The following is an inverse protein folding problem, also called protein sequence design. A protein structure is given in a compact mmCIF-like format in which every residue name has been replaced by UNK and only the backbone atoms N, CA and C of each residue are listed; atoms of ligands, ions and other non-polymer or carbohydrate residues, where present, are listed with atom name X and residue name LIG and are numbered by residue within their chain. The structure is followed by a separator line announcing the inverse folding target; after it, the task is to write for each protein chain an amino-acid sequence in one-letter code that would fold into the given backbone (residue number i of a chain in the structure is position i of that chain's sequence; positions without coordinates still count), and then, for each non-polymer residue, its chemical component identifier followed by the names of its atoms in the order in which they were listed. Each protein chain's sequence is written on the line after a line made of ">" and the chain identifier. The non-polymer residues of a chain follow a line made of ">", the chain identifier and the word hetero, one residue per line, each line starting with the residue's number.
data_IF_422920354618
#
_entry.id   IF_422920354618
#
_cell.length_a   1.000
_cell.length_b   1.000
_cell.length_c   1.000
_cell.angle_alpha   90.00
_cell.angle_beta   90.00
_cell.angle_gamma   90.00
#
_symmetry.space_group_name_H-M   'P 1'
#
loop_
_entity.id
_entity.type
_entity.pdbx_description
1 polymer ?
#
# COMPACT_ATOMS: atom_id res chain seq x y z
N UNK A 1 51.43 -8.42 35.44
CA UNK A 1 50.89 -9.30 36.38
C UNK A 1 49.16 -8.76 36.03
N UNK A 2 48.19 -10.09 35.18
CA UNK A 2 47.51 -9.88 34.78
C UNK A 2 47.69 -9.28 33.14
N UNK A 3 47.53 -10.69 32.10
CA UNK A 3 46.76 -11.52 31.78
C UNK A 3 45.87 -10.83 31.07
N UNK A 4 45.67 -11.31 29.84
CA UNK A 4 45.00 -10.83 28.71
C UNK A 4 44.31 -12.36 28.12
N UNK A 5 42.67 -12.54 28.32
CA UNK A 5 42.29 -13.77 28.02
C UNK A 5 41.83 -13.35 26.47
N UNK A 6 43.10 -14.45 25.97
CA UNK A 6 42.62 -15.03 24.43
C UNK A 6 41.53 -15.80 24.33
N UNK A 7 40.71 -15.20 23.76
CA UNK A 7 39.04 -16.22 23.12
C UNK A 7 39.62 -17.44 22.08
N UNK A 8 39.51 -18.53 22.27
CA UNK A 8 39.80 -19.50 21.26
C UNK A 8 38.96 -19.98 20.11
N UNK A 9 39.40 -19.63 19.05
CA UNK A 9 37.92 -19.83 17.77
C UNK A 9 38.69 -21.43 17.79
N UNK A 10 37.38 -22.44 17.67
CA UNK A 10 37.20 -23.48 17.15
C UNK A 10 36.94 -23.57 15.73
N UNK A 11 38.17 -23.98 15.45
CA UNK A 11 38.28 -24.48 13.48
C UNK A 11 37.40 -25.83 13.47
N UNK A 12 36.30 -25.94 13.16
CA UNK A 12 35.85 -27.02 12.57
C UNK A 12 36.30 -27.53 10.97
N UNK A 13 36.80 -28.24 11.05
CA UNK A 13 37.50 -29.17 9.88
C UNK A 13 36.24 -29.18 8.71
N UNK A 14 36.48 -28.33 7.62
CA UNK A 14 36.16 -28.27 6.49
C UNK A 14 36.50 -29.75 5.46
N UNK A 15 36.34 -30.93 5.70
CA UNK A 15 36.72 -31.57 4.48
C UNK A 15 35.93 -31.27 3.03
N UNK A 16 37.04 -30.95 1.81
CA UNK A 16 36.22 -30.84 0.56
C UNK A 16 36.24 -32.03 -0.46
N UNK A 17 35.59 -31.85 -1.56
CA UNK A 17 35.27 -32.17 -3.09
C UNK A 17 34.31 -31.62 -3.56
N UNK A 18 34.21 -30.99 -4.43
CA UNK A 18 35.43 -30.70 -5.65
C UNK A 18 34.74 -29.72 -6.55
N UNK A 19 35.58 -29.40 -7.57
CA UNK A 19 35.22 -28.19 -8.18
C UNK A 19 35.08 -28.96 -9.45
N UNK A 20 33.84 -29.13 -10.45
CA UNK A 20 32.92 -29.47 -11.39
C UNK A 20 32.80 -28.18 -12.46
N UNK A 21 33.24 -27.69 -13.60
CA UNK A 21 33.35 -26.70 -14.57
C UNK A 21 31.83 -27.06 -15.25
N UNK A 22 31.48 -26.23 -15.11
CA UNK A 22 30.20 -25.73 -15.98
C UNK A 22 28.89 -26.41 -15.99
N UNK A 23 27.65 -25.83 -15.70
CA UNK A 23 27.15 -26.42 -16.19
C UNK A 23 25.98 -24.59 -16.09
N UNK A 24 25.83 -23.75 -17.10
CA UNK A 24 24.57 -22.81 -17.33
C UNK A 24 23.45 -23.84 -17.20
N UNK A 25 22.64 -23.52 -16.65
CA UNK A 25 21.14 -23.89 -16.26
C UNK A 25 20.41 -22.87 -16.85
N UNK A 26 20.44 -22.69 -18.38
CA UNK A 26 19.24 -21.84 -19.11
C UNK A 26 18.28 -22.91 -19.61
N UNK A 27 17.44 -23.24 -19.39
CA UNK A 27 16.53 -24.15 -19.51
C UNK A 27 14.99 -23.68 -18.46
N UNK A 28 14.17 -23.11 -19.74
CA UNK A 28 12.30 -22.78 -19.28
C UNK A 28 11.91 -23.76 -19.13
N UNK A 29 11.28 -23.91 -17.63
CA UNK A 29 10.59 -25.13 -17.10
C UNK A 29 9.92 -24.81 -15.87
N UNK A 30 8.96 -24.08 -16.48
CA UNK A 30 7.45 -24.12 -15.47
C UNK A 30 7.29 -25.57 -15.12
N UNK A 31 7.53 -26.34 -13.70
CA UNK A 31 6.76 -27.63 -13.78
C UNK A 31 5.15 -26.99 -13.87
N UNK A 32 4.36 -27.15 -15.26
CA UNK A 32 2.85 -27.17 -15.26
C UNK A 32 3.03 -28.25 -14.42
N UNK A 33 2.24 -28.47 -13.30
CA UNK A 33 1.48 -29.54 -12.02
C UNK A 33 0.15 -29.63 -12.04
N UNK A 34 -0.47 -29.98 -13.32
CA UNK A 34 -1.87 -30.20 -13.45
C UNK A 34 -2.02 -31.60 -12.00
N UNK A 35 -2.43 -30.97 -11.30
CA UNK A 35 -2.91 -32.00 -10.11
C UNK A 35 -3.36 -31.71 -8.54
N UNK A 36 -3.93 -32.27 -7.70
CA UNK A 36 -4.09 -31.99 -6.58
C UNK A 36 -3.02 -32.99 -5.88
N UNK A 37 -2.72 -32.16 -4.69
CA UNK A 37 -2.51 -33.62 -3.66
C UNK A 37 -1.01 -33.66 -3.93
N UNK A 38 0.03 -32.80 -3.90
CA UNK A 38 1.85 -32.78 -3.76
C UNK A 38 2.58 -32.94 -2.91
N UNK A 39 3.15 -33.53 -2.54
CA UNK A 39 4.36 -33.38 -1.51
C UNK A 39 4.50 -31.76 -1.83
N UNK A 40 4.75 -31.19 -0.43
CA UNK A 40 5.34 -29.78 -0.36
C UNK A 40 6.67 -29.92 0.25
N UNK A 41 7.57 -29.32 -0.03
CA UNK A 41 9.16 -29.17 0.50
C UNK A 41 8.95 -28.48 1.35
N UNK A 42 10.06 -29.36 2.62
CA UNK A 42 10.15 -28.35 3.69
C UNK A 42 10.46 -26.88 4.00
N UNK A 43 11.51 -26.68 2.92
CA UNK A 43 12.25 -25.37 2.93
C UNK A 43 10.71 -24.48 1.60
N UNK A 44 9.50 -24.48 1.56
CA UNK A 44 8.81 -24.26 0.81
C UNK A 44 8.85 -24.23 -0.76
N UNK A 45 7.83 -23.38 -1.51
CA UNK A 45 7.82 -23.68 -3.03
C UNK A 45 8.52 -22.21 -3.13
N UNK A 46 9.66 -22.20 -4.22
CA UNK A 46 10.31 -20.84 -4.35
C UNK A 46 9.60 -20.49 -6.40
N UNK A 47 9.46 -19.70 -6.13
CA UNK A 47 8.13 -19.21 -7.84
C UNK A 47 9.18 -17.91 -7.79
N UNK A 48 9.07 -17.78 -9.30
CA UNK A 48 9.54 -16.40 -9.81
C UNK A 48 9.30 -16.15 -11.38
N UNK A 49 9.34 -14.66 -11.90
CA UNK A 49 8.67 -14.98 -13.23
C UNK A 49 7.34 -14.86 -13.64
N UNK A 50 6.48 -15.40 -14.35
CA UNK A 50 5.36 -15.14 -14.36
C UNK A 50 4.15 -16.04 -14.52
N UNK A 51 3.19 -16.19 -13.84
CA UNK A 51 1.81 -16.68 -13.53
C UNK A 51 0.84 -16.24 -14.70
N UNK A 52 1.10 -17.32 -15.72
CA UNK A 52 0.24 -16.95 -17.04
C UNK A 52 -0.84 -18.00 -17.40
N UNK A 53 -1.14 -18.73 -16.25
CA UNK A 53 -2.53 -19.47 -16.42
C UNK A 53 -3.20 -19.47 -14.54
N UNK A 54 -4.39 -19.74 -14.43
CA UNK A 54 -5.01 -19.65 -13.48
C UNK A 54 -3.78 -21.13 -12.32
N UNK A 55 -3.97 -20.40 -11.79
CA UNK A 55 -2.40 -21.53 -10.56
C UNK A 55 -3.06 -21.33 -8.64
N UNK A 56 -2.95 -22.42 -8.51
CA UNK A 56 -3.37 -22.04 -6.79
C UNK A 56 -2.35 -23.23 -6.12
N UNK A 57 -1.83 -22.06 -4.94
CA UNK A 57 -1.02 -22.28 -4.25
C UNK A 57 -1.68 -22.93 -2.64
N UNK A 58 -1.40 -24.33 -2.74
CA UNK A 58 -1.74 -25.32 -1.73
C UNK A 58 -0.89 -25.63 -0.29
N UNK A 59 0.45 -25.58 -1.02
CA UNK A 59 1.85 -25.46 0.11
C UNK A 59 1.66 -24.78 1.30
N UNK A 60 2.20 -24.68 2.78
CA UNK A 60 2.22 -23.88 3.71
C UNK A 60 2.82 -22.96 3.50
N UNK A 61 4.21 -22.62 2.80
CA UNK A 61 5.25 -21.91 2.59
C UNK A 61 5.48 -21.57 0.98
N UNK A 62 5.92 -21.06 0.64
CA UNK A 62 5.90 -19.64 -0.95
C UNK A 62 7.21 -19.47 -0.32
N UNK A 63 8.31 -18.91 -1.49
CA UNK A 63 9.25 -18.19 -1.92
C UNK A 63 9.04 -17.01 -2.99
N UNK A 64 9.21 -16.00 -2.81
CA UNK A 64 9.18 -15.27 -3.83
C UNK A 64 10.80 -14.76 -4.39
N UNK A 65 11.18 -14.94 -5.43
CA UNK A 65 12.71 -15.04 -5.62
C UNK A 65 12.59 -13.53 -7.05
N UNK A 66 12.60 -12.62 -6.48
CA UNK A 66 12.53 -11.61 -7.35
C UNK A 66 10.68 -11.36 -7.67
N UNK A 67 10.69 -10.12 -8.57
CA UNK A 67 9.49 -9.84 -9.24
C UNK A 67 8.44 -11.36 -9.73
N UNK A 68 7.37 -11.03 -9.08
CA UNK A 68 6.59 -12.48 -9.30
C UNK A 68 5.26 -12.16 -9.90
N UNK A 69 4.72 -11.82 -11.25
CA UNK A 69 3.68 -10.97 -12.10
C UNK A 69 2.46 -12.21 -12.34
N UNK A 70 1.68 -12.21 -11.56
CA UNK A 70 0.02 -12.63 -12.81
C UNK A 70 -0.25 -11.74 -13.50
N UNK A 71 -0.63 -12.52 -14.62
CA UNK A 71 -0.48 -11.87 -16.07
C UNK A 71 -1.55 -12.89 -16.64
N UNK A 72 -2.38 -12.50 -18.08
CA UNK A 72 -2.67 -12.87 -19.30
C UNK A 72 -3.93 -13.27 -18.69
N UNK A 73 -4.66 -12.69 -17.29
CA UNK A 73 -6.17 -12.80 -16.69
C UNK A 73 -6.21 -13.67 -15.76
N UNK A 74 -4.71 -14.61 -15.68
CA UNK A 74 -4.95 -15.46 -14.44
C UNK A 74 -5.72 -15.41 -12.99
N UNK A 75 -5.76 -16.27 -12.92
CA UNK A 75 -6.10 -16.04 -11.19
C UNK A 75 -5.18 -16.85 -10.34
N UNK A 76 -4.50 -16.21 -9.29
CA UNK A 76 -3.50 -17.10 -8.31
C UNK A 76 -4.98 -17.20 -7.22
N UNK A 77 -4.69 -18.51 -7.02
CA UNK A 77 -5.70 -18.83 -5.41
C UNK A 77 -4.64 -19.12 -4.48
N UNK A 78 -4.58 -18.34 -3.21
CA UNK A 78 -4.00 -19.10 -2.28
C UNK A 78 -4.91 -19.37 -0.94
N UNK A 79 -4.04 -20.80 -0.69
CA UNK A 79 -4.94 -21.60 0.63
C UNK A 79 -5.08 -20.86 2.18
N UNK A 80 -5.88 -20.32 2.69
CA UNK A 80 -5.35 -19.94 4.19
C UNK A 80 -4.70 -20.65 5.00
N UNK A 81 -3.69 -19.99 5.64
CA UNK A 81 -2.49 -20.13 6.79
C UNK A 81 -1.38 -20.22 5.95
N UNK A 82 -1.34 -20.09 4.06
CA UNK A 82 -0.20 -20.08 3.60
C UNK A 82 0.57 -19.30 4.22
N UNK A 83 2.32 -19.11 4.27
CA UNK A 83 3.11 -17.99 4.49
C UNK A 83 3.82 -17.67 3.06
N UNK A 84 4.36 -16.73 2.85
CA UNK A 84 4.58 -16.18 1.96
C UNK A 84 5.88 -15.52 1.77
N UNK A 85 7.10 -15.80 1.74
CA UNK A 85 8.40 -14.89 1.76
C UNK A 85 8.71 -14.32 0.74
N UNK A 86 9.10 -13.32 0.86
CA UNK A 86 9.97 -12.52 -0.18
C UNK A 86 11.82 -12.69 -0.03
N UNK A 87 12.27 -13.60 -0.53
CA UNK A 87 13.51 -13.98 -0.75
C UNK A 87 14.53 -12.38 -1.28
N UNK A 88 15.35 -12.43 0.47
CA UNK A 88 16.17 -11.58 0.39
C UNK A 88 17.71 -11.65 -0.73
N UNK A 89 17.79 -12.82 -0.77
CA UNK A 89 19.18 -13.67 -1.79
C UNK A 89 18.59 -13.53 -3.15
N UNK A 90 17.20 -13.00 -3.97
CA UNK A 90 16.94 -12.79 -4.95
C UNK A 90 18.33 -11.75 -5.67
N UNK A 91 17.61 -12.08 -7.28
CA UNK A 91 18.57 -10.92 -7.89
C UNK A 91 17.91 -9.39 -7.96
N UNK A 92 16.46 -9.64 -8.23
CA UNK A 92 15.94 -8.35 -7.96
C UNK A 92 15.07 -8.28 -6.63
N UNK A 93 14.51 -6.90 -6.01
CA UNK A 93 13.57 -7.34 -5.16
C UNK A 93 12.56 -7.94 -5.17
N UNK A 94 12.23 -8.72 -4.06
CA UNK A 94 11.28 -9.89 -4.58
C UNK A 94 9.54 -8.80 -4.24
N UNK A 95 8.62 -9.30 -5.12
CA UNK A 95 7.47 -8.30 -4.91
C UNK A 95 6.41 -9.31 -5.79
N UNK A 96 4.86 -9.24 -5.09
CA UNK A 96 3.78 -9.82 -5.88
C UNK A 96 2.94 -8.87 -6.59
N UNK A 97 3.07 -8.98 -7.59
CA UNK A 97 2.66 -7.99 -8.67
C UNK A 97 1.22 -8.70 -9.60
N UNK A 98 0.30 -8.51 -9.41
CA UNK A 98 -1.16 -8.90 -9.79
C UNK A 98 -1.62 -7.70 -10.88
N UNK A 99 -1.19 -8.15 -12.48
CA UNK A 99 -1.41 -7.01 -13.61
C UNK A 99 -2.35 -6.71 -14.21
N UNK A 100 -3.16 -5.96 -14.82
CA UNK A 100 -4.40 -5.41 -15.16
C UNK A 100 -5.11 -6.63 -15.51
N UNK A 101 -6.04 -7.06 -15.42
CA UNK A 101 -7.12 -7.99 -15.87
C UNK A 101 -7.03 -9.36 -15.77
N UNK A 102 -5.75 -9.82 -14.22
CA UNK A 102 -5.38 -10.94 -13.26
C UNK A 102 -5.90 -10.51 -12.15
N UNK A 103 -6.08 -11.33 -11.41
CA UNK A 103 -6.85 -11.43 -10.05
C UNK A 103 -6.12 -12.20 -9.27
N UNK A 104 -6.30 -11.91 -7.83
CA UNK A 104 -5.62 -12.72 -7.05
C UNK A 104 -6.88 -13.46 -5.61
N UNK A 105 -6.82 -14.44 -5.36
CA UNK A 105 -7.89 -14.98 -4.50
C UNK A 105 -6.99 -15.20 -3.08
N UNK A 106 -6.82 -14.29 -2.19
CA UNK A 106 -6.28 -14.88 -1.01
C UNK A 106 -7.41 -14.47 -0.12
N UNK A 107 -8.13 -15.66 0.42
CA UNK A 107 -8.88 -15.70 1.14
C UNK A 107 -8.55 -16.61 2.67
N UNK A 108 -7.49 -15.74 3.27
CA UNK A 108 -7.62 -16.44 4.66
C UNK A 108 -8.44 -16.24 5.68
N UNK A 109 -8.17 -16.95 7.03
CA UNK A 109 -9.42 -17.07 8.25
C UNK A 109 -8.60 -15.92 9.42
N UNK A 110 -9.49 -15.87 10.62
CA UNK A 110 -8.87 -15.21 11.49
C UNK A 110 -7.99 -16.24 12.14
N UNK A 111 -8.01 -17.82 12.38
CA UNK A 111 -7.19 -18.64 12.60
C UNK A 111 -6.31 -19.52 11.97
N UNK A 112 -6.60 -19.00 11.11
CA UNK A 112 -5.49 -19.27 9.76
C UNK A 112 -5.03 -17.92 8.47
N UNK A 113 -4.78 -17.18 9.20
CA UNK A 113 -3.93 -16.02 7.73
C UNK A 113 -3.46 -16.14 6.79
N UNK A 114 -3.67 -15.71 5.74
CA UNK A 114 -2.53 -15.84 4.64
C UNK A 114 -1.08 -14.30 5.20
N UNK A 115 0.01 -14.50 5.13
CA UNK A 115 1.03 -14.29 5.53
C UNK A 115 2.13 -14.30 4.39
N UNK A 116 2.35 -12.89 3.80
CA UNK A 116 3.07 -11.92 3.40
C UNK A 116 4.45 -11.22 4.23
N UNK A 117 5.43 -11.78 4.42
CA UNK A 117 6.67 -11.09 4.76
C UNK A 117 7.78 -11.67 4.34
N UNK A 118 8.97 -10.41 5.28
CA UNK A 118 10.53 -10.44 5.02
C UNK A 118 10.77 -12.07 5.17
N UNK A 119 11.47 -12.97 3.85
CA UNK A 119 12.43 -14.65 4.25
C UNK A 119 13.75 -14.23 4.98
N UNK A 120 13.86 -13.07 5.81
CA UNK A 120 14.85 -13.07 7.32
C UNK A 120 14.24 -13.47 7.96
N UNK A 121 15.31 -14.56 9.04
CA UNK A 121 14.74 -15.12 10.24
C UNK A 121 13.94 -13.95 10.93
N UNK A 122 13.28 -14.82 12.44
CA UNK A 122 12.67 -13.87 13.23
C UNK A 122 13.31 -13.12 13.75
N UNK A 123 13.61 -11.82 14.28
CA UNK A 123 14.32 -10.87 14.96
C UNK A 123 15.31 -10.44 14.26
N UNK A 124 15.62 -10.79 12.84
CA UNK A 124 16.37 -9.97 12.23
C UNK A 124 15.97 -9.09 11.10
N UNK A 125 14.32 -9.31 10.78
CA UNK A 125 13.37 -8.53 9.61
C UNK A 125 13.47 -7.11 9.87
N UNK A 126 13.77 -6.58 9.05
CA UNK A 126 13.67 -4.60 8.64
C UNK A 126 12.78 -4.29 8.11
N UNK A 127 11.96 -3.17 8.38
CA UNK A 127 11.74 -3.03 7.42
C UNK A 127 11.93 -2.36 6.06
N UNK A 128 10.93 -2.50 4.66
CA UNK A 128 11.44 -2.80 3.31
C UNK A 128 12.96 -3.70 3.28
N UNK A 129 12.33 -5.20 3.64
CA UNK A 129 13.22 -6.38 3.20
C UNK A 129 12.62 -7.30 1.92
N UNK A 130 11.28 -6.68 1.51
CA UNK A 130 10.78 -6.86 0.39
C UNK A 130 9.99 -5.95 0.11
N UNK A 131 9.72 -6.18 -1.77
CA UNK A 131 8.73 -4.54 -2.36
C UNK A 131 7.75 -4.47 -1.53
N UNK A 132 6.60 -5.62 -1.42
CA UNK A 132 5.35 -5.41 -1.28
C UNK A 132 4.22 -6.29 -2.21
N UNK A 133 2.87 -5.70 -1.83
CA UNK A 133 2.11 -6.53 -2.89
C UNK A 133 1.33 -5.26 -3.54
N UNK A 134 1.04 -5.63 -4.81
CA UNK A 134 0.78 -4.84 -5.57
C UNK A 134 -0.83 -5.00 -6.60
N UNK A 135 -1.81 -4.39 -6.48
CA UNK A 135 -2.87 -5.21 -7.41
C UNK A 135 -3.11 -4.26 -8.48
N UNK A 136 -3.47 -3.92 -9.64
CA UNK A 136 -3.69 -3.54 -11.40
C UNK A 136 -4.50 -3.76 -11.56
N UNK A 137 -5.60 -2.69 -11.74
CA UNK A 137 -6.82 -2.68 -12.02
C UNK A 137 -6.69 -1.78 -13.67
N UNK A 138 -8.12 -1.90 -14.03
CA UNK A 138 -8.32 -0.74 -15.08
C UNK A 138 -9.73 0.43 -14.62
N UNK A 139 -9.79 0.67 -13.79
CA UNK A 139 -10.71 1.38 -13.00
C UNK A 139 -10.01 3.14 -13.54
N UNK A 140 -11.22 4.41 -13.42
CA UNK A 140 -10.64 5.53 -13.73
C UNK A 140 -9.97 6.13 -12.63
N UNK A 141 -8.32 7.00 -13.77
CA UNK A 141 -7.39 7.54 -12.96
C UNK A 141 -8.09 8.98 -13.08
N UNK A 142 -7.19 10.18 -12.59
CA UNK A 142 -7.09 11.64 -12.97
C UNK A 142 -5.54 12.15 -13.63
N UNK A 143 -4.47 10.89 -13.38
CA UNK A 143 -3.41 11.43 -13.49
C UNK A 143 -2.67 10.45 -14.75
N UNK A 144 -1.73 10.49 -15.43
CA UNK A 144 -1.20 9.23 -16.19
C UNK A 144 -1.34 10.08 -17.87
N UNK A 145 -0.43 8.62 -18.50
CA UNK A 145 -1.24 9.22 -20.29
C UNK A 145 -2.07 8.75 -20.59
N UNK A 146 -2.34 9.41 -21.47
CA UNK A 146 -3.71 8.45 -22.67
C UNK A 146 -2.90 7.46 -23.57
N UNK A 147 -2.68 6.24 -23.22
CA UNK A 147 -2.29 5.48 -23.85
C UNK A 147 -3.18 4.73 -24.96
N UNK A 148 -2.82 5.49 -26.21
CA UNK A 148 -3.45 5.35 -27.43
C UNK A 148 -3.26 3.28 -27.75
N UNK A 149 -4.13 2.56 -27.09
CA UNK A 149 -4.12 0.98 -27.95
C UNK A 149 -3.91 0.52 -29.22
N UNK A 150 -3.19 2.04 -29.55
CA UNK A 150 -3.06 1.73 -31.13
C UNK A 150 -3.78 1.95 -32.50
N UNK A 151 -4.96 2.10 -31.86
CA UNK A 151 -6.59 2.88 -32.93
C UNK A 151 -6.35 4.06 -32.47
N UNK A 152 -6.03 4.75 -33.83
CA UNK A 152 -6.25 6.54 -33.44
C UNK A 152 -7.24 6.81 -33.60
N UNK A 153 -8.55 5.81 -33.67
CA UNK A 153 -10.15 6.23 -33.58
C UNK A 153 -10.69 6.34 -32.58
N UNK A 154 -10.22 6.09 -31.37
CA UNK A 154 -10.97 6.19 -30.21
C UNK A 154 -10.11 7.57 -29.58
N UNK A 155 -11.66 8.53 -29.51
CA UNK A 155 -12.09 9.82 -29.15
C UNK A 155 -11.79 9.65 -27.49
N UNK A 156 -11.30 8.73 -27.16
CA UNK A 156 -11.58 8.24 -25.49
C UNK A 156 -10.15 8.92 -24.53
N UNK A 157 -9.13 9.56 -25.31
CA UNK A 157 -8.35 10.61 -24.43
C UNK A 157 -8.86 11.96 -24.22
N UNK A 158 -10.15 12.26 -25.27
CA UNK A 158 -10.90 13.47 -24.60
C UNK A 158 -11.70 13.49 -23.32
N UNK A 159 -12.22 12.02 -22.74
CA UNK A 159 -12.85 11.74 -21.89
C UNK A 159 -12.23 11.84 -20.32
N UNK A 160 -12.86 13.18 -18.96
CA UNK A 160 -11.99 12.95 -18.01
C UNK A 160 -12.22 11.42 -17.55
N UNK A 161 -11.38 10.67 -16.87
CA UNK A 161 -11.16 9.82 -16.33
C UNK A 161 -10.19 8.21 -17.07
N UNK A 162 -9.98 8.70 -18.23
CA UNK A 162 -9.23 7.45 -19.16
C UNK A 162 -8.19 7.89 -19.04
N UNK A 163 -7.28 7.46 -18.02
CA UNK A 163 -5.94 7.52 -18.47
C UNK A 163 -5.59 5.84 -18.14
N UNK A 164 -4.32 5.81 -17.90
CA UNK A 164 -3.13 4.79 -17.44
C UNK A 164 -1.79 5.45 -17.41
N UNK A 165 -1.59 4.69 -16.14
CA UNK A 165 -0.18 5.14 -15.15
C UNK A 165 0.65 3.59 -15.19
N UNK A 166 1.85 3.50 -14.79
CA UNK A 166 2.66 2.60 -14.71
C UNK A 166 2.80 2.46 -13.15
N UNK A 167 2.84 1.41 -12.37
CA UNK A 167 3.75 1.07 -11.10
C UNK A 167 5.05 1.66 -10.90
N UNK A 168 5.05 2.21 -10.30
CA UNK A 168 6.42 2.79 -9.78
C UNK A 168 7.60 2.07 -10.12
N UNK A 169 9.26 2.40 -10.36
CA UNK A 169 9.85 0.89 -10.01
C UNK A 169 9.71 0.40 -10.78
N UNK A 170 8.76 -0.06 -12.04
CA UNK A 170 9.00 -0.99 -12.82
C UNK A 170 9.68 -0.59 -14.15
N UNK A 171 10.39 -0.99 -14.92
CA UNK A 171 10.59 -0.45 -16.30
C UNK A 171 10.01 -0.03 -17.45
N UNK A 172 9.66 1.14 -17.41
CA UNK A 172 9.57 2.06 -18.94
C UNK A 172 8.61 0.97 -20.15
N UNK A 173 9.35 -0.16 -19.94
CA UNK A 173 9.00 -0.97 -21.46
C UNK A 173 8.03 -2.21 -20.80
N UNK A 174 7.97 -2.14 -20.07
CA UNK A 174 7.46 -3.26 -19.00
C UNK A 174 5.95 -3.53 -18.88
N UNK A 175 5.35 -3.52 -20.15
CA UNK A 175 3.21 -3.74 -20.09
C UNK A 175 2.86 -4.18 -19.06
N UNK A 176 3.48 -4.88 -18.50
CA UNK A 176 2.52 -5.67 -17.23
C UNK A 176 2.49 -5.11 -15.69
N UNK A 177 3.57 -4.33 -15.94
CA UNK A 177 2.74 -2.77 -14.83
C UNK A 177 2.11 -1.92 -14.62
N UNK A 178 1.48 -1.59 -16.05
CA UNK A 178 0.15 -0.64 -16.77
C UNK A 178 -0.78 -0.99 -15.82
N UNK A 179 -1.45 0.15 -14.84
CA UNK A 179 -2.71 0.16 -14.59
C UNK A 179 -3.54 1.61 -15.13
N UNK A 180 -4.78 1.32 -14.41
CA UNK A 180 -5.70 2.82 -15.08
C UNK A 180 -6.26 2.46 -16.27
N UNK A 181 -7.52 3.13 -16.46
CA UNK A 181 -9.06 2.86 -17.42
C UNK A 181 -9.81 3.55 -17.67
N UNK A 182 -11.12 2.54 -17.54
CA UNK A 182 -12.58 3.18 -17.45
C UNK A 182 -13.28 1.93 -17.29
N UNK A 183 -12.66 1.28 -16.35
CA UNK A 183 -13.64 -0.08 -16.02
C UNK A 183 -13.66 0.09 -14.36
N UNK A 184 -14.65 1.06 -14.06
CA UNK A 184 -14.68 1.44 -12.71
C UNK A 184 -15.21 -0.30 -11.79
N UNK A 185 -16.00 -1.08 -12.32
CA UNK A 185 -16.76 -1.97 -11.90
C UNK A 185 -15.84 -3.30 -11.95
N UNK A 186 -14.58 -3.08 -12.24
CA UNK A 186 -13.42 -4.07 -12.74
C UNK A 186 -13.27 -4.75 -11.28
N UNK A 187 -12.79 -5.94 -11.23
CA UNK A 187 -12.32 -6.45 -10.44
C UNK A 187 -10.34 -7.15 -10.17
N UNK A 188 -9.93 -6.77 -9.76
CA UNK A 188 -8.54 -6.95 -8.92
C UNK A 188 -8.57 -8.39 -7.74
N UNK A 189 -9.56 -8.84 -7.54
CA UNK A 189 -9.84 -10.00 -6.84
C UNK A 189 -10.05 -10.02 -5.20
N UNK A 190 -9.71 -10.81 -4.27
CA UNK A 190 -9.87 -10.43 -3.01
C UNK A 190 -8.98 -10.88 -2.52
N UNK A 191 -8.36 -10.32 -1.00
CA UNK A 191 -7.48 -9.70 0.02
C UNK A 191 -8.66 -10.14 1.37
N UNK A 192 -8.49 -11.12 2.08
CA UNK A 192 -9.59 -11.62 3.40
C UNK A 192 -8.91 -11.97 4.43
N UNK A 193 -8.41 -11.52 5.71
CA UNK A 193 -7.63 -12.21 6.44
C UNK A 193 -6.20 -12.43 5.90
N UNK A 194 -5.64 -11.11 6.07
CA UNK A 194 -3.83 -11.46 4.97
C UNK A 194 -3.36 -10.14 5.86
N UNK A 195 -2.22 -10.81 6.02
CA UNK A 195 -0.88 -9.90 7.09
C UNK A 195 -0.04 -9.49 5.75
N UNK A 196 0.52 -8.09 5.51
CA UNK A 196 1.58 -8.38 5.34
C UNK A 196 2.76 -7.16 5.95
N UNK A 197 3.77 -7.58 5.86
CA UNK A 197 4.61 -7.64 6.95
C UNK A 197 6.18 -7.13 6.46
N UNK A 198 6.71 -6.19 7.14
CA UNK A 198 8.30 -5.52 6.97
C UNK A 198 8.35 -5.15 4.71
N UNK A 199 7.25 -5.27 4.40
CA UNK A 199 7.36 -4.58 2.99
C UNK A 199 8.24 -3.56 2.89
N UNK A 200 7.87 -2.73 1.55
CA UNK A 200 8.35 -1.61 1.44
C UNK A 200 9.64 -0.78 0.29
N UNK A 201 10.04 -2.20 0.07
CA UNK A 201 11.38 -2.06 -0.33
C UNK A 201 11.79 -1.31 -2.14
N UNK A 202 12.59 -0.59 -2.05
CA UNK A 202 12.84 0.46 -3.07
C UNK A 202 13.15 -0.38 -4.17
N UNK A 203 12.55 -0.17 -5.27
CA UNK A 203 12.40 -1.28 -6.69
C UNK A 203 13.67 -0.70 -7.60
N UNK A 204 13.73 0.50 -7.79
CA UNK A 204 14.57 1.63 -8.46
C UNK A 204 14.45 2.83 -7.85
N UNK A 205 15.81 3.85 -7.98
CA UNK A 205 16.43 4.88 -7.01
C UNK A 205 15.10 5.83 -7.24
N UNK A 206 14.83 6.00 -5.69
CA UNK A 206 13.90 7.20 -5.40
C UNK A 206 12.16 6.41 -6.07
N UNK A 207 11.62 4.85 -6.12
CA UNK A 207 11.10 4.49 -6.88
C UNK A 207 11.17 3.28 -5.41
N UNK A 208 10.05 3.53 -3.93
CA UNK A 208 9.53 2.63 -3.66
C UNK A 208 8.32 1.44 -3.75
N UNK A 209 8.01 0.86 -3.34
CA UNK A 209 6.42 0.08 -3.43
C UNK A 209 6.06 -0.34 -2.12
N UNK A 210 4.93 0.02 -1.58
CA UNK A 210 4.42 -0.02 -0.24
C UNK A 210 3.94 -1.21 0.46
N UNK A 211 3.44 -1.36 1.52
CA UNK A 211 2.89 -2.76 2.25
C UNK A 211 1.78 -3.55 1.12
N UNK A 212 0.78 -2.17 0.90
CA UNK A 212 -0.08 -2.73 -0.31
C UNK A 212 -0.82 -1.75 -0.95
N UNK A 213 -0.09 -1.55 -2.57
CA UNK A 213 -0.46 -1.19 -3.39
C UNK A 213 -1.68 -1.78 -4.34
N UNK A 214 -2.80 -0.60 -4.14
CA UNK A 214 -3.90 -0.75 -4.80
C UNK A 214 -4.18 0.16 -5.98
N UNK A 215 -3.96 0.28 -7.47
CA UNK A 215 -3.76 0.89 -8.25
C UNK A 215 -4.25 0.66 -9.41
N UNK A 216 -5.56 1.68 -9.87
CA UNK A 216 -6.78 1.39 -10.66
C UNK A 216 -7.58 0.03 -10.69
N UNK A 217 -7.62 -0.63 -8.78
CA UNK A 217 -8.92 -1.27 -9.13
C UNK A 217 -9.89 -0.88 -8.62
N UNK A 218 -10.68 -1.56 -9.19
CA UNK A 218 -12.41 -1.26 -9.29
C UNK A 218 -13.46 -1.75 -8.33
N UNK A 219 -14.52 -1.04 -7.93
CA UNK A 219 -15.63 -1.53 -6.88
C UNK A 219 -15.66 -3.44 -6.87
N UNK A 220 -15.56 -4.25 -7.70
CA UNK A 220 -15.19 -4.98 -7.61
C UNK A 220 -14.58 -6.04 -6.82
N UNK A 221 -13.32 -5.28 -6.27
CA UNK A 221 -12.16 -5.96 -6.15
C UNK A 221 -12.83 -5.72 -4.14
N UNK A 222 -12.43 -6.72 -3.65
CA UNK A 222 -12.40 -6.96 -1.93
C UNK A 222 -11.83 -6.98 -1.38
N UNK A 223 -11.52 -6.13 -0.49
CA UNK A 223 -9.83 -5.59 0.67
C UNK A 223 -10.67 -5.71 2.00
N UNK A 224 -10.53 -6.68 2.65
CA UNK A 224 -11.16 -7.01 4.14
C UNK A 224 -10.75 -7.65 5.22
N UNK A 225 -10.42 -7.00 6.20
CA UNK A 225 -9.29 -7.84 7.54
C UNK A 225 -8.19 -7.95 6.93
N UNK A 226 -7.42 -7.01 6.76
CA UNK A 226 -6.08 -6.61 6.65
C UNK A 226 -4.98 -6.25 7.42
N UNK A 227 -4.11 -6.98 7.53
CA UNK A 227 -3.15 -6.12 8.31
C UNK A 227 -1.64 -5.43 7.85
N UNK A 228 -1.39 -4.30 7.65
CA UNK A 228 0.04 -4.25 7.21
C UNK A 228 0.96 -3.85 8.23
N UNK A 229 2.22 -4.14 8.31
CA UNK A 229 2.76 -4.22 9.09
C UNK A 229 4.51 -3.62 9.24
N UNK A 230 4.63 -2.28 9.61
CA UNK A 230 6.34 -2.43 9.71
C UNK A 230 7.11 -2.19 8.25
N UNK A 231 5.60 -1.57 7.53
CA UNK A 231 6.80 -1.27 5.99
C UNK A 231 7.77 0.25 5.85
N UNK A 232 9.10 -0.01 5.16
CA UNK A 232 9.33 0.72 4.95
C UNK A 232 8.97 1.79 4.15
N UNK A 233 7.82 2.08 3.36
CA UNK A 233 6.96 2.71 2.78
C UNK A 233 5.65 3.10 3.71
N UNK A 234 4.87 3.67 2.70
CA UNK A 234 3.48 3.33 2.81
C UNK A 234 2.35 2.10 3.36
N UNK A 235 1.80 2.04 4.54
CA UNK A 235 1.26 1.00 4.82
C UNK A 235 0.06 0.65 3.85
N UNK A 236 -0.49 1.41 3.61
CA UNK A 236 -1.65 1.06 2.25
C UNK A 236 -1.43 2.51 1.02
N UNK A 237 -1.70 2.21 0.26
CA UNK A 237 -2.05 3.55 -0.61
C UNK A 237 -2.49 3.00 -2.10
N UNK A 238 -3.28 3.83 -2.50
CA UNK A 238 -4.28 4.08 -3.23
C UNK A 238 -3.91 4.90 -4.56
N UNK A 239 -3.39 4.38 -6.26
CA UNK A 239 -3.71 4.70 -7.02
C UNK A 239 -4.71 4.68 -7.69
N UNK A 240 -5.51 5.73 -7.36
CA UNK A 240 -7.15 5.66 -8.12
C UNK A 240 -8.14 4.61 -8.24
N UNK A 241 -8.72 5.05 -8.99
CA UNK A 241 -9.96 3.46 -8.92
C UNK A 241 -10.60 3.71 -7.69
N UNK A 242 -12.07 2.78 -7.75
CA UNK A 242 -12.99 2.36 -6.90
C UNK A 242 -13.39 0.88 -5.76
N UNK A 243 -12.13 0.59 -5.94
CA UNK A 243 -11.90 -0.27 -4.99
C UNK A 243 -12.31 0.34 -3.21
N UNK A 244 -12.84 -0.49 -2.37
CA UNK A 244 -12.97 -0.10 -1.14
C UNK A 244 -12.62 -1.05 -0.51
N UNK A 245 -12.24 -0.66 1.07
CA UNK A 245 -11.58 -1.51 2.30
C UNK A 245 -12.52 -1.01 3.82
N UNK A 246 -12.47 -2.25 4.31
CA UNK A 246 -12.87 -2.29 5.57
C UNK A 246 -11.89 -3.27 6.90
N UNK A 247 -11.66 -2.87 7.96
CA UNK A 247 -11.17 -3.71 9.21
C UNK A 247 -9.76 -3.72 8.69
N UNK A 248 -9.42 -3.15 8.48
CA UNK A 248 -7.52 -2.65 8.42
C UNK A 248 -6.99 -1.87 9.74
N UNK A 249 -5.73 -2.67 9.31
CA UNK A 249 -4.72 -2.20 10.80
C UNK A 249 -3.27 -2.34 10.08
N UNK A 250 -3.05 -0.79 9.87
CA UNK A 250 -1.73 -0.32 9.92
C UNK A 250 -0.90 0.20 10.77
N UNK A 251 0.62 -0.54 10.85
CA UNK A 251 1.02 -0.69 11.93
C UNK A 251 2.50 -0.26 11.66
N UNK A 252 3.19 0.86 12.59
CA UNK A 252 4.71 1.35 12.03
C UNK A 252 5.14 1.07 10.72
N UNK A 253 4.31 1.93 9.81
CA UNK A 253 4.35 2.34 8.61
C UNK A 253 5.78 3.38 8.89
N UNK A 254 6.70 3.23 7.85
CA UNK A 254 7.90 4.37 8.27
C UNK A 254 7.75 5.49 7.26
N UNK A 255 6.59 5.32 6.23
CA UNK A 255 6.06 6.80 5.58
C UNK A 255 4.67 6.91 6.20
N UNK A 256 3.82 6.70 5.03
CA UNK A 256 2.40 7.05 5.50
C UNK A 256 1.30 5.93 5.60
N UNK A 257 0.44 6.30 7.03
CA UNK A 257 -0.37 5.28 6.97
C UNK A 257 -0.77 4.67 6.16
N UNK A 258 -2.23 5.41 5.27
CA UNK A 258 -2.95 5.02 4.22
C UNK A 258 -2.95 6.49 3.32
N UNK A 259 -2.20 6.45 2.48
CA UNK A 259 -1.99 7.10 1.10
C UNK A 259 -3.57 6.85 0.09
N UNK A 260 -3.21 7.85 0.18
CA UNK A 260 -4.54 8.29 -1.53
C UNK A 260 -4.41 9.10 -2.69
N UNK A 261 -3.88 8.42 -3.78
CA UNK A 261 -4.20 9.77 -4.76
C UNK A 261 -4.44 9.03 -6.22
N UNK A 262 -4.46 10.23 -7.22
CA UNK A 262 -5.18 9.83 -8.67
C UNK A 262 -6.16 9.38 -8.99
N UNK A 263 -6.92 9.94 -8.15
CA UNK A 263 -8.71 10.41 -8.34
C UNK A 263 -9.34 8.82 -7.55
N UNK A 264 -8.97 8.38 -6.81
CA UNK A 264 -9.33 7.30 -5.79
C UNK A 264 -10.67 7.75 -5.35
N UNK A 265 -11.66 6.96 -5.43
CA UNK A 265 -13.44 7.59 -5.13
C UNK A 265 -13.60 6.03 -4.51
N UNK A 266 -12.99 5.20 -3.29
CA UNK A 266 -13.50 4.46 -2.01
C UNK A 266 -13.77 4.75 -1.82
N UNK A 267 -14.70 3.76 0.08
CA UNK A 267 -14.65 4.25 0.79
C UNK A 267 -13.79 2.98 1.93
N UNK A 268 -13.61 3.62 2.76
CA UNK A 268 -12.77 2.89 3.90
C UNK A 268 -13.69 3.05 5.60
N UNK A 269 -13.57 1.52 6.11
CA UNK A 269 -14.43 1.70 7.18
C UNK A 269 -13.50 0.93 7.80
N UNK A 270 -13.63 1.18 9.41
CA UNK A 270 -12.86 0.61 10.59
C UNK A 270 -11.62 -0.08 10.11
N UNK A 271 -10.44 1.67 10.15
CA UNK A 271 -9.09 1.43 9.85
C UNK A 271 -8.53 2.09 11.56
N UNK A 272 -7.29 1.28 11.28
CA UNK A 272 -6.34 1.24 12.48
C UNK A 272 -4.85 2.04 12.21
N UNK A 273 -4.89 3.44 12.22
CA UNK A 273 -3.35 3.38 12.04
C UNK A 273 -2.52 3.84 13.41
N UNK A 274 -1.50 3.58 13.59
CA UNK A 274 -0.85 3.33 14.38
C UNK A 274 0.82 3.39 14.24
N UNK A 275 1.43 4.49 14.59
CA UNK A 275 2.53 4.94 14.12
C UNK A 275 3.71 4.80 15.50
N UNK A 276 4.57 4.35 15.10
CA UNK A 276 5.57 4.06 16.20
C UNK A 276 6.76 5.03 16.53
N UNK A 277 7.15 5.34 17.60
CA UNK A 277 8.32 6.50 17.92
C UNK A 277 9.47 6.64 16.80
N UNK A 278 10.06 7.59 16.10
CA UNK A 278 11.10 7.84 15.26
C UNK A 278 10.70 6.95 13.96
N UNK A 279 9.12 6.45 13.79
CA UNK A 279 8.94 6.00 12.01
C UNK A 279 7.43 6.68 11.66
N UNK A 280 7.65 6.78 10.49
CA UNK A 280 6.14 7.30 9.79
C UNK A 280 6.46 8.90 9.71
N UNK A 281 5.24 9.05 8.80
CA UNK A 281 5.09 10.70 8.69
C UNK A 281 3.83 11.02 9.32
N UNK A 282 2.94 10.77 7.88
CA UNK A 282 1.01 10.77 8.08
C UNK A 282 1.05 9.42 8.45
N UNK A 283 -0.23 10.04 9.60
CA UNK A 283 -1.47 8.74 9.87
C UNK A 283 -2.61 8.78 8.31
N UNK A 284 -2.60 10.02 7.81
CA UNK A 284 -3.45 9.78 6.64
C UNK A 284 -2.66 10.73 5.40
N UNK A 285 -2.41 10.23 4.17
CA UNK A 285 -1.87 11.55 3.17
C UNK A 285 -2.77 11.31 2.10
N UNK A 286 -3.78 12.04 1.47
CA UNK A 286 -4.60 11.53 0.33
C UNK A 286 -4.63 13.38 -0.22
N UNK A 287 -4.08 12.93 -1.43
CA UNK A 287 -3.90 13.88 -2.94
C UNK A 287 -4.61 13.59 -3.94
N UNK A 288 -5.12 13.98 -5.37
CA UNK A 288 -6.07 14.02 -6.14
C UNK A 288 -4.98 13.96 -7.42
N UNK A 289 -4.49 15.04 -7.65
CA UNK A 289 -3.20 15.33 -8.92
C UNK A 289 -2.51 16.45 -8.56
N UNK A 290 -1.29 16.57 -8.55
CA UNK A 290 -0.29 17.89 -8.36
C UNK A 290 -0.41 18.55 -9.50
N UNK A 291 -0.51 18.24 -10.49
CA UNK A 291 -0.22 18.91 -11.87
C UNK A 291 -1.60 19.34 -12.23
N UNK A 292 -2.40 19.37 -11.96
CA UNK A 292 -3.71 19.88 -11.89
C UNK A 292 -4.87 19.28 -10.80
N UNK A 293 -4.94 20.08 -9.80
CA UNK A 293 -5.56 20.01 -8.74
C UNK A 293 -7.02 19.99 -8.89
N UNK A 294 -7.87 20.55 -10.53
CA UNK A 294 -9.24 20.29 -10.32
C UNK A 294 -9.77 19.49 -11.54
N UNK A 295 -8.46 18.50 -11.92
CA UNK A 295 -8.39 17.24 -13.27
C UNK A 295 -9.30 16.13 -12.51
N UNK A 296 -10.52 15.79 -13.13
CA UNK A 296 -11.69 15.06 -12.88
C UNK A 296 -11.22 13.05 -13.73
N UNK A 297 -11.77 12.13 -12.43
CA UNK A 297 -12.42 12.23 -11.43
C UNK A 297 -11.55 12.73 -9.85
N UNK A 298 -11.34 14.10 -9.07
CA UNK A 298 -10.99 13.98 -8.28
C UNK A 298 -10.85 12.80 -7.47
N UNK A 299 -9.70 12.59 -6.78
CA UNK A 299 -10.49 11.95 -5.49
C UNK A 299 -11.14 12.30 -4.58
N UNK A 300 -12.05 11.55 -4.26
CA UNK A 300 -13.20 11.58 -3.45
C UNK A 300 -13.65 10.32 -2.64
N UNK A 301 -12.38 10.31 -1.19
CA UNK A 301 -13.07 9.19 -0.36
C UNK A 301 -13.74 9.37 0.64
N UNK A 302 -14.55 8.29 0.85
CA UNK A 302 -15.22 8.49 1.90
C UNK A 302 -14.44 7.51 3.06
N UNK A 303 -14.20 8.12 4.53
CA UNK A 303 -13.27 7.34 5.68
C UNK A 303 -14.28 7.15 6.88
N UNK A 304 -14.38 6.56 7.39
CA UNK A 304 -15.45 6.04 8.42
C UNK A 304 -15.25 5.05 9.64
N UNK A 305 -15.23 5.34 11.20
CA UNK A 305 -14.82 4.59 12.21
C UNK A 305 -13.23 4.49 11.63
N UNK A 306 -12.16 5.74 12.18
CA UNK A 306 -10.93 5.33 12.24
C UNK A 306 -10.57 5.75 13.32
N UNK A 307 -9.09 5.10 14.05
CA UNK A 307 -8.59 5.16 14.97
C UNK A 307 -6.89 5.61 14.38
N UNK A 308 -6.71 6.54 14.76
CA UNK A 308 -5.21 6.92 14.29
C UNK A 308 -4.22 7.47 15.75
N UNK A 309 -3.34 6.52 15.74
CA UNK A 309 -2.75 6.90 17.15
C UNK A 309 -1.06 7.17 16.85
N UNK A 310 -0.70 7.95 17.13
CA UNK A 310 0.74 8.73 16.93
C UNK A 310 1.31 7.99 17.92
N UNK A 311 2.65 8.79 18.14
CA UNK A 311 3.92 8.49 19.07
C UNK A 311 4.09 10.31 19.71
N UNK A 312 3.38 10.86 19.47
CA UNK A 312 4.07 12.54 19.57
C UNK A 312 4.64 12.85 18.91
N UNK A 313 5.24 12.53 17.60
CA UNK A 313 5.70 12.55 16.54
C UNK A 313 4.32 13.01 14.87
N UNK A 314 4.52 13.17 13.82
CA UNK A 314 4.24 12.83 13.17
C UNK A 314 2.39 13.96 12.84
N UNK A 315 1.82 13.68 11.99
CA UNK A 315 0.55 14.56 11.55
C UNK A 315 -0.28 13.33 11.45
N UNK A 316 -1.47 14.11 11.68
CA UNK A 316 -2.75 13.44 11.65
C UNK A 316 -3.26 13.28 10.16
N UNK A 317 -3.18 14.21 8.86
CA UNK A 317 -3.41 13.97 8.03
C UNK A 317 -2.70 15.44 7.29
N UNK A 318 -2.30 15.04 6.06
CA UNK A 318 -2.09 15.75 4.69
C UNK A 318 -3.21 15.80 3.58
N UNK A 319 -4.20 16.62 3.73
CA UNK A 319 -4.63 16.32 2.64
C UNK A 319 -4.65 17.68 1.58
N UNK A 320 -4.28 17.09 0.28
CA UNK A 320 -3.89 18.33 -0.78
C UNK A 320 -4.02 17.84 -2.57
N UNK A 321 -4.00 18.63 -3.31
CA UNK A 321 -3.79 18.46 -4.60
C UNK A 321 -5.43 18.41 -5.55
N UNK A 322 -5.97 19.13 -4.73
CA UNK A 322 -7.33 19.26 -4.86
C UNK A 322 -8.25 17.83 -4.71
N UNK A 323 -7.90 17.11 -3.30
CA UNK A 323 -8.34 16.12 -2.79
C UNK A 323 -9.95 16.56 -1.99
N UNK A 324 -10.88 15.49 -2.08
CA UNK A 324 -12.12 15.76 -2.28
C UNK A 324 -12.63 14.25 -0.81
N UNK A 325 -13.68 14.67 -0.40
CA UNK A 325 -14.08 13.71 0.72
C UNK A 325 -14.68 13.53 1.83
N UNK A 326 -15.21 12.74 2.68
CA UNK A 326 -15.71 12.64 4.07
C UNK A 326 -14.83 12.05 4.77
N UNK A 327 -14.61 12.38 5.87
CA UNK A 327 -13.79 11.79 7.25
C UNK A 327 -15.32 11.87 8.12
N UNK A 328 -15.95 10.83 9.07
CA UNK A 328 -16.53 11.38 9.65
C UNK A 328 -16.33 9.99 11.18
N UNK A 329 -16.39 9.84 11.63
CA UNK A 329 -15.99 9.45 12.95
C UNK A 329 -14.93 8.77 13.35
N UNK A 330 -13.79 9.52 13.92
CA UNK A 330 -11.63 9.67 13.73
C UNK A 330 -12.26 9.80 14.83
N UNK A 331 -11.05 8.93 15.38
CA UNK A 331 -10.18 9.22 16.80
C UNK A 331 -9.08 9.56 16.44
N UNK A 332 -8.14 10.69 16.51
CA UNK A 332 -6.61 11.01 16.60
C UNK A 332 -6.28 11.09 17.75
N UNK A 333 -4.81 10.65 18.28
CA UNK A 333 -4.43 10.54 19.38
C UNK A 333 -2.65 10.93 19.54
N UNK A 334 -2.23 11.84 19.83
CA UNK A 334 -1.29 11.51 20.04
C UNK A 334 0.00 12.20 18.88
N UNK A 335 -0.50 12.92 18.40
CA UNK A 335 0.48 13.38 16.96
C UNK A 335 0.89 15.03 17.13
N UNK A 336 2.06 15.11 16.82
CA UNK A 336 2.71 16.12 16.85
C UNK A 336 2.10 17.74 15.83
N UNK A 337 1.52 17.51 14.98
CA UNK A 337 0.51 18.29 13.94
C UNK A 337 -0.97 17.86 13.89
N UNK A 338 -1.48 18.66 13.77
CA UNK A 338 -2.95 18.62 13.16
C UNK A 338 -3.15 17.63 11.85
N UNK A 339 -4.58 17.93 11.42
CA UNK A 339 -4.64 17.89 9.96
C UNK A 339 -4.10 19.18 9.26
N UNK A 340 -3.55 19.26 8.16
CA UNK A 340 -2.89 19.77 7.13
C UNK A 340 -3.59 19.80 5.63
N UNK A 341 -4.44 21.00 5.12
CA UNK A 341 -5.07 21.21 4.18
C UNK A 341 -4.45 22.16 3.13
N UNK A 342 -3.93 21.62 1.86
CA UNK A 342 -2.98 22.44 0.93
C UNK A 342 -3.90 22.48 -0.41
N UNK A 343 -3.91 23.86 -0.92
CA UNK A 343 -4.64 23.92 -1.79
C UNK A 343 -4.10 25.07 -3.09
N UNK A 344 -3.61 25.04 -3.97
CA UNK A 344 -3.26 25.92 -4.73
C UNK A 344 -3.92 26.79 -5.76
N UNK A 345 -5.00 25.46 -6.47
CA UNK A 345 -6.24 25.92 -7.49
C UNK A 345 -7.46 25.97 -6.87
N UNK A 346 -7.75 25.02 -6.09
CA UNK A 346 -9.11 24.50 -5.68
C UNK A 346 -9.74 25.72 -4.11
N UNK A 347 -11.11 25.87 -4.10
CA UNK A 347 -11.52 26.66 -3.34
C UNK A 347 -11.90 25.91 -1.95
N UNK A 348 -11.22 25.80 -1.04
CA UNK A 348 -11.49 24.98 -0.20
C UNK A 348 -12.78 25.42 0.70
N UNK A 349 -13.10 26.90 0.51
CA UNK A 349 -13.75 28.02 1.76
C UNK A 349 -15.27 27.63 1.08
N UNK A 350 -15.25 27.15 -0.57
CA UNK A 350 -16.56 26.62 -1.08
C UNK A 350 -16.58 24.96 -1.04
N UNK A 351 -15.94 24.53 -0.88
CA UNK A 351 -15.71 23.14 -0.52
C UNK A 351 -16.18 22.59 0.68
N UNK A 352 -15.64 23.37 1.87
CA UNK A 352 -15.98 23.06 3.30
C UNK A 352 -17.10 23.29 3.31
N UNK A 353 -17.99 22.27 4.30
CA UNK A 353 -17.55 21.13 4.48
C UNK A 353 -17.99 20.05 3.63
N UNK A 354 -18.75 20.33 2.58
CA UNK A 354 -19.85 19.49 1.61
C UNK A 354 -18.90 18.63 0.57
N UNK A 355 -17.85 19.08 0.34
CA UNK A 355 -17.03 18.44 -0.73
C UNK A 355 -15.83 17.63 -0.41
N UNK A 356 -15.40 18.54 0.28
CA UNK A 356 -14.24 18.21 1.85
C UNK A 356 -14.72 18.41 2.97
N UNK A 357 -15.04 17.61 3.93
CA UNK A 357 -14.96 17.20 5.61
C UNK A 357 -14.47 16.66 6.58
N UNK A 358 -14.34 16.90 7.50
CA UNK A 358 -13.95 15.94 8.76
C UNK A 358 -14.99 16.51 10.40
N UNK A 359 -15.88 15.13 10.65
CA UNK A 359 -16.83 16.04 11.25
C UNK A 359 -16.98 14.35 12.56
N UNK A 360 -17.85 14.68 13.61
CA UNK A 360 -18.09 13.71 14.58
C UNK A 360 -16.67 13.14 15.33
N UNK A 361 -15.67 14.05 15.39
CA UNK A 361 -14.19 13.46 15.55
C UNK A 361 -13.70 13.72 17.05
N UNK A 362 -12.53 12.90 17.57
CA UNK A 362 -11.85 12.99 18.31
C UNK A 362 -10.39 13.55 17.91
N UNK A 363 -10.29 14.55 19.01
CA UNK A 363 -9.17 15.10 18.50
C UNK A 363 -8.24 15.45 20.23
N UNK A 364 -7.13 14.64 20.36
CA UNK A 364 -6.67 14.29 21.68
C UNK A 364 -4.93 14.08 22.10
N UNK A 365 -4.65 15.21 22.99
CA UNK A 365 -2.75 15.08 22.68
C UNK A 365 -1.95 15.42 20.95
N UNK A 366 -2.59 16.72 20.47
CA UNK A 366 -2.54 16.83 18.50
C UNK A 366 -2.29 18.41 19.13
N UNK A 367 -0.74 18.50 18.13
CA UNK A 367 -0.37 19.85 18.35
C UNK A 367 -1.33 20.40 17.96
N UNK A 368 -1.13 22.00 18.00
CA UNK A 368 -1.14 23.37 17.34
C UNK A 368 -1.90 23.65 15.60
N UNK A 369 -2.72 24.31 15.36
CA UNK A 369 -2.87 24.64 13.99
C UNK A 369 -1.71 25.34 13.45
N UNK A 370 -1.41 25.56 12.41
CA UNK A 370 -0.43 26.40 11.62
C UNK A 370 -1.29 27.72 11.62
N UNK A 371 -0.21 28.60 11.68
CA UNK A 371 -1.02 30.38 11.73
C UNK A 371 -0.80 30.42 9.77
N UNK A 372 -2.02 30.78 9.20
CA UNK A 372 -2.18 30.97 7.79
C UNK A 372 -2.03 32.36 7.28
N UNK A 373 -0.47 32.41 7.25
CA UNK A 373 0.19 33.83 6.96
C UNK A 373 1.40 33.67 6.85
N UNK A 374 1.84 33.98 5.45
CA UNK A 374 3.49 34.34 5.03
C UNK A 374 3.70 33.07 4.02
N UNK A 375 4.69 32.40 4.44
CA UNK A 375 5.20 30.58 4.78
C UNK A 375 4.54 29.93 4.65
N UNK A 376 3.61 30.04 5.24
CA UNK A 376 2.80 29.06 6.28
C UNK A 376 1.66 28.88 5.41
N UNK A 377 1.26 29.92 4.68
CA UNK A 377 -0.29 30.05 4.14
C UNK A 377 -0.14 29.50 2.73
N UNK A 378 -0.34 27.71 2.84
CA UNK A 378 -0.62 27.13 1.39
C UNK A 378 -2.13 26.18 0.65
N UNK A 379 -2.57 27.43 1.57
CA UNK A 379 -4.64 27.02 1.06
C UNK A 379 -5.05 27.93 0.51
N UNK A 380 -4.25 29.44 0.69
CA UNK A 380 -5.13 30.58 -0.05
C UNK A 380 -5.81 31.44 1.35
N UNK A 381 -5.01 30.78 2.29
CA UNK A 381 -5.30 31.82 3.94
C UNK A 381 -6.91 31.21 4.31
N UNK A 382 -7.38 29.77 4.01
CA UNK A 382 -8.47 28.75 4.73
C UNK A 382 -8.35 28.63 5.98
N UNK A 383 -9.04 29.39 7.05
CA UNK A 383 -8.81 29.16 8.67
C UNK A 383 -9.12 27.47 9.11
N UNK A 384 -7.76 26.22 9.16
CA UNK A 384 -8.80 24.98 9.62
C UNK A 384 -8.86 25.09 10.86
N UNK A 385 -8.20 25.95 11.51
CA UNK A 385 -8.42 25.72 12.86
C UNK A 385 -9.76 26.17 13.21
N UNK A 386 -10.33 27.30 12.64
CA UNK A 386 -11.81 27.62 12.49
C UNK A 386 -12.78 26.58 11.73
N UNK A 387 -12.04 26.26 11.09
CA UNK A 387 -13.18 24.90 10.46
C UNK A 387 -13.20 23.71 10.56
N UNK A 388 -12.40 22.96 11.37
CA UNK A 388 -12.31 21.64 12.23
C UNK A 388 -12.72 22.40 13.69
N UNK A 389 -12.73 23.26 14.37
CA UNK A 389 -13.35 23.60 15.32
C UNK A 389 -14.83 23.82 15.54
N UNK A 390 -15.24 24.47 14.32
CA UNK A 390 -16.90 24.69 14.67
C UNK A 390 -17.54 23.82 14.75
N UNK A 391 -18.87 24.19 16.02
CA UNK A 391 -19.17 22.69 16.85
C UNK A 391 -20.63 22.54 16.15
N UNK A 392 -20.62 22.69 14.78
CA UNK A 392 -21.32 21.99 13.56
C UNK A 392 -20.74 20.71 13.49
N UNK A 393 -19.77 20.49 13.39
CA UNK A 393 -19.05 19.37 12.73
C UNK A 393 -19.07 18.38 13.89
N UNK A 394 -19.32 18.51 15.23
CA UNK A 394 -19.19 17.81 16.34
C UNK A 394 -18.29 16.93 16.37
N UNK A 395 -16.43 17.96 16.59
CA UNK A 395 -15.44 17.74 16.78
C UNK A 395 -14.94 18.07 18.05
N UNK A 396 -14.40 17.11 18.99
CA UNK A 396 -13.75 17.02 20.08
C UNK A 396 -12.57 17.39 20.51
N UNK A 397 -11.93 18.60 20.76
CA UNK A 397 -10.58 18.43 21.10
C UNK A 397 -9.66 18.90 22.68
N UNK A 398 -11.00 18.35 23.22
CA UNK A 398 -10.58 18.19 24.95
C UNK A 398 -10.94 17.22 25.88
N UNK A 399 -11.47 16.27 25.21
CA UNK A 399 -12.18 15.17 25.61
C UNK A 399 -11.13 13.75 25.48
N UNK A 400 -10.08 13.26 26.32
CA UNK A 400 -9.33 11.85 26.28
C UNK A 400 -10.06 10.66 25.88
N UNK A 401 -9.98 10.57 24.61
CA UNK A 401 -10.72 9.00 24.48
C UNK A 401 -10.75 7.80 25.33
N UNK A 402 -9.70 7.96 25.94
CA UNK A 402 -9.66 6.91 27.26
C UNK A 402 -9.03 5.43 26.23
N UNK A 403 -8.40 5.92 25.21
CA UNK A 403 -7.68 4.62 24.88
C UNK A 403 -6.41 4.53 25.17
N UNK A 404 -6.70 4.06 26.28
CA UNK A 404 -4.93 3.66 26.87
C UNK A 404 -4.09 3.21 26.82
N UNK A 405 -2.89 4.40 27.16
CA UNK A 405 -1.67 3.58 26.95
C UNK A 405 -0.88 2.39 26.79
#
# INVERSE_FOLDING_TARGET
>A
MREKTTALILLATLAGFGCDDGAVITDSGVTTGDGGGGDCPADGVVVSGEIDADTRWECPLYVLDGRVFVVNGATLSIAAGTEILGDPGASETSALIVAQGAQIDAQGTADAPIVFTSGNFEGDRVTGDWAGVAMLGGASLNSGECFMDGDPSTDDCDAPGYFRNRLEGIDVGDDRAIYGGSEDASSCGTLRYVRIEFAGAELSPDNELNGLTVAGCGSGTTLSHIQVHRGKDDGVEFFGGTASLDHVIISGPSDDGLDCDEGWRGTGQFIVVHQFAGIGDNAIECDSFGGNELAEPRTDATLSNITLVGAGEGRIALLREGMRGQIVNAVSVDFAAPVDLRAADNDLSAEWPGELGWESSYFFSVGEFPTETGEDDDDNGFDEAAAFTDAARMNDFDTDPMLAD
#
